data_IF_637290182927
#
_entry.id   IF_637290182927
#
_cell.length_a   1.000
_cell.length_b   1.000
_cell.length_c   1.000
_cell.angle_alpha   90.00
_cell.angle_beta   90.00
_cell.angle_gamma   90.00
#
_symmetry.space_group_name_H-M   'P 1'
#
loop_
_entity.id
_entity.type
_entity.pdbx_description
1 polymer ?
#
# COMPACT_ATOMS: atom_id res chain seq x y z
N UNK A 1 12.05 19.58 -10.76
CA UNK A 1 12.08 20.74 -9.49
C UNK A 1 10.51 20.06 -8.97
N UNK A 2 10.38 18.35 -8.00
CA UNK A 2 9.03 18.34 -6.84
C UNK A 2 8.32 19.11 -7.00
N UNK A 3 7.35 19.52 -6.97
CA UNK A 3 6.06 20.21 -6.55
C UNK A 3 6.40 20.32 -5.03
N UNK A 4 5.77 21.08 -3.93
CA UNK A 4 6.07 20.91 -2.91
C UNK A 4 4.94 19.97 -2.39
N UNK A 5 3.76 19.75 -3.10
CA UNK A 5 2.41 18.81 -2.94
C UNK A 5 2.51 17.40 -2.97
N UNK A 6 3.61 17.23 -4.23
CA UNK A 6 4.48 15.73 -4.40
C UNK A 6 5.39 15.33 -3.29
N UNK A 7 6.11 16.58 -3.02
CA UNK A 7 7.20 15.80 -1.81
C UNK A 7 6.63 15.91 -0.60
N UNK A 8 5.56 16.59 -0.34
CA UNK A 8 4.70 16.32 1.09
C UNK A 8 4.14 15.13 1.08
N UNK A 9 2.92 14.59 -0.12
CA UNK A 9 2.31 13.12 -0.18
C UNK A 9 3.16 12.44 -0.14
N UNK A 10 4.10 11.91 -0.73
CA UNK A 10 5.31 10.70 -1.64
C UNK A 10 6.49 10.33 -0.55
N UNK A 11 7.14 12.33 0.10
CA UNK A 11 8.54 11.90 0.51
C UNK A 11 8.71 12.11 1.93
N UNK A 12 7.77 13.33 2.35
CA UNK A 12 8.04 14.00 3.30
C UNK A 12 7.35 12.57 5.12
N UNK A 13 8.13 11.85 5.04
CA UNK A 13 7.32 11.37 6.86
C UNK A 13 6.86 12.47 7.50
N UNK A 14 5.65 12.01 7.53
CA UNK A 14 4.50 12.89 8.35
C UNK A 14 4.15 12.32 9.73
N UNK A 15 4.10 10.73 9.80
CA UNK A 15 3.86 9.94 11.07
C UNK A 15 4.45 9.06 11.08
N UNK A 16 4.91 9.04 12.54
CA UNK A 16 5.50 8.16 13.16
C UNK A 16 4.78 6.30 12.96
N UNK A 17 5.48 5.48 12.75
CA UNK A 17 4.88 4.09 12.91
C UNK A 17 3.27 4.16 13.63
N UNK A 18 3.44 4.11 15.24
CA UNK A 18 2.75 4.04 16.04
C UNK A 18 1.35 5.23 16.01
N UNK A 19 2.10 6.38 15.12
CA UNK A 19 0.92 7.07 14.65
C UNK A 19 -0.11 6.01 13.85
N UNK A 20 0.26 6.16 12.15
CA UNK A 20 -0.63 5.58 11.77
C UNK A 20 -0.72 4.49 12.17
N UNK A 21 -0.10 3.36 12.54
CA UNK A 21 -1.10 2.42 13.29
C UNK A 21 -1.96 2.56 13.97
N UNK A 22 -2.15 3.74 14.84
CA UNK A 22 -3.23 3.92 15.60
C UNK A 22 -4.17 4.58 14.96
N UNK A 23 -4.33 5.40 13.50
CA UNK A 23 -5.14 5.86 13.08
C UNK A 23 -5.70 4.83 11.88
N UNK A 24 -4.97 3.49 11.73
CA UNK A 24 -5.64 2.63 10.51
C UNK A 24 -6.01 1.62 11.45
N UNK A 25 -6.26 1.78 13.18
CA UNK A 25 -6.81 1.12 13.36
C UNK A 25 -5.88 -0.78 13.97
N UNK A 26 -4.78 -1.07 13.81
CA UNK A 26 -4.02 -2.10 13.29
C UNK A 26 -2.70 -1.93 14.66
N UNK A 27 -2.89 -3.04 15.19
CA UNK A 27 -1.25 -2.94 16.18
C UNK A 27 -0.40 -2.99 15.22
N UNK A 28 0.87 -1.86 16.42
CA UNK A 28 2.07 -1.14 15.50
C UNK A 28 3.44 -2.31 14.78
N UNK A 29 3.39 -3.93 15.33
CA UNK A 29 4.14 -4.24 14.32
C UNK A 29 3.48 -4.53 13.34
N UNK A 30 1.88 -5.03 13.43
CA UNK A 30 1.63 -5.18 12.68
C UNK A 30 1.73 -4.21 11.07
N UNK A 31 1.33 -3.08 11.37
CA UNK A 31 1.48 -1.94 10.15
C UNK A 31 3.02 -1.97 9.85
N UNK A 32 4.39 -2.16 10.93
CA UNK A 32 5.85 -2.29 10.77
C UNK A 32 6.06 -3.23 9.75
N UNK A 33 5.35 -4.24 9.81
CA UNK A 33 5.27 -5.72 8.77
C UNK A 33 5.25 -5.25 7.47
N UNK A 34 3.82 -4.25 7.40
CA UNK A 34 3.36 -4.09 6.13
C UNK A 34 4.38 -3.13 5.55
N UNK A 35 5.04 -2.70 6.26
CA UNK A 35 6.06 -1.49 5.33
C UNK A 35 7.28 -2.25 5.64
N UNK A 36 8.09 -2.71 6.86
CA UNK A 36 9.25 -3.10 6.28
C UNK A 36 9.83 -4.45 6.18
N UNK A 37 8.72 -5.38 5.94
CA UNK A 37 8.78 -6.54 5.55
C UNK A 37 7.93 -6.75 4.33
N UNK A 38 7.21 -6.45 4.30
CA UNK A 38 6.66 -6.99 2.56
C UNK A 38 6.47 -6.24 1.86
N UNK A 39 6.88 -4.45 1.98
CA UNK A 39 6.95 -3.86 1.06
C UNK A 39 5.79 -2.84 0.53
N UNK A 40 4.41 -3.21 1.01
CA UNK A 40 2.99 -2.85 1.04
C UNK A 40 2.61 -1.58 1.49
N UNK A 41 3.54 -1.01 2.04
CA UNK A 41 3.28 0.53 2.34
C UNK A 41 4.43 0.80 3.06
N UNK A 42 4.24 2.32 1.95
CA UNK A 42 5.44 3.44 1.68
C UNK A 42 5.98 3.94 3.45
N UNK A 43 7.26 3.47 2.98
CA UNK A 43 8.67 3.93 4.40
C UNK A 43 9.73 4.61 4.28
N UNK A 44 10.03 5.78 4.72
CA UNK A 44 11.02 6.54 4.63
C UNK A 44 11.89 5.78 5.79
N UNK A 45 13.34 5.84 5.73
CA UNK A 45 13.82 5.50 6.62
C UNK A 45 14.36 6.12 7.85
N UNK A 46 13.65 6.12 8.77
CA UNK A 46 13.91 7.28 10.19
C UNK A 46 14.84 7.54 10.62
N UNK A 47 15.43 8.83 10.78
CA UNK A 47 16.83 9.05 11.29
C UNK A 47 17.21 8.63 12.51
N UNK A 48 15.88 8.56 13.28
CA UNK A 48 16.25 7.77 14.95
C UNK A 48 14.82 6.94 15.21
N UNK A 49 14.77 6.92 16.50
CA UNK A 49 14.19 5.49 17.43
C UNK A 49 12.83 7.10 17.59
N UNK A 50 11.63 6.45 16.97
CA UNK A 50 10.58 7.61 17.60
C UNK A 50 10.23 8.59 16.39
N UNK A 51 11.09 8.52 15.40
CA UNK A 51 10.93 9.43 14.34
C UNK A 51 9.98 8.99 12.96
N UNK A 52 9.28 10.25 12.48
CA UNK A 52 8.55 10.18 11.50
C UNK A 52 9.09 9.21 10.73
N UNK A 53 8.27 7.74 9.61
CA UNK A 53 8.81 7.40 8.48
C UNK A 53 7.54 7.09 8.08
N UNK A 54 6.51 7.40 7.95
CA UNK A 54 5.56 6.78 6.99
C UNK A 54 4.64 8.42 6.79
N UNK A 55 5.02 8.28 4.96
CA UNK A 55 4.59 9.57 4.38
C UNK A 55 2.97 9.84 4.57
N UNK A 56 2.20 10.92 4.07
CA UNK A 56 0.85 10.90 4.02
C UNK A 56 0.41 9.12 2.94
N UNK A 57 0.99 9.22 1.68
CA UNK A 57 0.51 7.79 0.85
C UNK A 57 1.08 6.34 1.25
N UNK A 58 1.82 6.16 2.60
CA UNK A 58 2.32 5.24 2.90
C UNK A 58 0.28 4.97 4.28
N UNK A 59 0.20 5.84 4.79
CA UNK A 59 -0.74 6.28 5.80
C UNK A 59 -2.12 5.88 4.75
N UNK A 60 -2.50 6.23 3.44
CA UNK A 60 -3.15 5.85 2.61
C UNK A 60 -3.43 4.28 1.84
N UNK A 61 -2.04 3.70 1.79
CA UNK A 61 -2.11 2.39 1.46
C UNK A 61 -1.78 1.55 2.13
N UNK A 62 -1.67 2.09 3.79
CA UNK A 62 -2.25 1.06 5.22
C UNK A 62 -3.70 1.00 5.10
N UNK A 63 -4.21 2.39 5.07
CA UNK A 63 -5.70 2.49 5.70
C UNK A 63 -6.80 1.65 4.08
N UNK A 64 -6.32 1.01 2.88
CA UNK A 64 -6.47 0.53 1.97
C UNK A 64 -6.19 -1.37 2.29
N UNK A 65 -5.19 -1.34 2.68
CA UNK A 65 -4.83 -2.63 3.00
C UNK A 65 -5.51 -3.09 4.40
N UNK A 66 -5.85 -2.27 5.02
CA UNK A 66 -7.01 -2.44 6.60
C UNK A 66 -8.19 -3.17 6.10
N UNK A 67 -8.66 -1.79 4.94
CA UNK A 67 -9.85 -2.66 4.31
C UNK A 67 -10.22 -3.50 3.77
N UNK A 68 -9.07 -4.11 2.86
CA UNK A 68 -9.03 -5.25 2.49
C UNK A 68 -9.03 -6.10 2.99
N UNK A 69 -8.56 -6.51 4.19
CA UNK A 69 -8.30 -7.53 5.27
C UNK A 69 -9.17 -7.94 6.06
N UNK A 70 -10.28 -6.49 6.47
CA UNK A 70 -11.26 -6.35 6.89
C UNK A 70 -12.83 -6.99 6.06
N UNK A 71 -12.92 -6.95 5.27
CA UNK A 71 -13.66 -7.39 4.14
C UNK A 71 -13.19 -8.79 3.92
N UNK A 72 -12.18 -10.12 4.53
CA UNK A 72 -11.69 -11.02 4.55
C UNK A 72 -11.13 -11.44 3.23
N UNK A 73 -10.14 -10.80 2.63
CA UNK A 73 -9.05 -11.10 1.81
C UNK A 73 -7.93 -11.37 2.57
N UNK A 74 -7.36 -12.50 2.47
CA UNK A 74 -5.97 -12.81 3.00
C UNK A 74 -4.55 -12.34 2.77
N UNK A 75 -3.86 -12.05 4.16
CA UNK A 75 -2.67 -11.44 3.15
C UNK A 75 -1.87 -12.01 2.07
N UNK A 76 -2.05 -13.45 2.53
CA UNK A 76 -1.48 -14.44 1.42
C UNK A 76 -2.16 -13.97 0.15
N UNK A 77 -3.10 -13.56 -0.24
CA UNK A 77 -3.73 -13.14 -1.94
C UNK A 77 -3.64 -11.75 -2.11
N UNK A 78 -3.44 -11.17 -1.10
CA UNK A 78 -2.73 -9.49 -1.21
C UNK A 78 -1.68 -9.46 -1.84
N UNK A 79 -0.64 -9.69 -0.78
CA UNK A 79 0.72 -9.59 -1.41
C UNK A 79 1.30 -10.10 -2.65
N UNK A 80 0.51 -11.13 -3.50
CA UNK A 80 1.11 -11.52 -4.79
C UNK A 80 0.09 -10.81 -5.64
N UNK A 81 -1.02 -9.94 -5.37
CA UNK A 81 -1.68 -9.18 -6.19
C UNK A 81 -1.03 -7.69 -6.35
N UNK A 82 -0.71 -7.57 -5.31
CA UNK A 82 -0.01 -5.90 -5.18
C UNK A 82 1.16 -6.02 -5.99
N UNK A 83 2.18 -6.86 -5.94
CA UNK A 83 3.26 -7.26 -6.62
C UNK A 83 3.05 -7.25 -7.79
N UNK A 84 2.09 -7.92 -8.79
CA UNK A 84 1.86 -7.91 -9.86
C UNK A 84 1.59 -6.39 -10.35
N UNK A 85 0.57 -6.12 -9.47
CA UNK A 85 0.04 -4.53 -10.04
C UNK A 85 1.03 -3.59 -10.49
N UNK A 86 2.30 -3.36 -9.12
CA UNK A 86 3.30 -2.78 -8.95
C UNK A 86 4.19 -2.83 -10.19
N UNK A 87 4.24 -4.23 -10.55
CA UNK A 87 5.39 -4.95 -11.94
C UNK A 87 4.26 -4.04 -13.63
N UNK A 88 3.12 -4.22 -13.31
CA UNK A 88 2.10 -4.30 -14.48
C UNK A 88 2.15 -2.54 -14.74
N UNK A 89 1.79 -1.60 -13.75
CA UNK A 89 1.73 -0.18 -14.04
C UNK A 89 2.95 0.65 -13.58
N UNK A 90 4.28 -0.21 -13.25
CA UNK A 90 5.41 0.79 -13.17
C UNK A 90 5.26 1.62 -11.94
N UNK A 91 3.86 1.97 -11.43
CA UNK A 91 3.58 3.07 -10.31
C UNK A 91 4.09 2.27 -9.12
N UNK A 92 4.98 3.48 -8.80
CA UNK A 92 5.33 3.75 -6.78
C UNK A 92 3.94 4.10 -6.35
N UNK A 93 3.88 3.00 -5.42
CA UNK A 93 2.22 3.23 -4.44
C UNK A 93 1.48 3.12 -5.03
N UNK A 94 0.97 1.46 -5.30
CA UNK A 94 -0.13 1.24 -6.45
C UNK A 94 -1.31 1.15 -5.35
N UNK A 95 -1.16 0.70 -4.30
CA UNK A 95 -1.81 0.83 -3.30
C UNK A 95 -3.09 2.58 -2.82
N UNK A 96 -2.33 3.65 -3.49
CA UNK A 96 -2.70 4.60 -2.87
C UNK A 96 -3.15 5.40 -4.71
N UNK A 97 -2.54 4.68 -5.65
CA UNK A 97 -3.18 4.91 -7.33
C UNK A 97 -4.55 5.41 -7.24
N UNK A 98 -4.51 6.64 -7.93
CA UNK A 98 -5.63 6.70 -8.59
C UNK A 98 -6.26 5.67 -9.98
N UNK A 99 -5.43 5.10 -10.28
CA UNK A 99 -5.79 4.42 -11.02
C UNK A 99 -6.31 3.19 -10.81
N UNK A 100 -5.27 2.38 -9.27
CA UNK A 100 -6.41 1.07 -8.58
C UNK A 100 -7.79 1.51 -8.01
N UNK A 101 -8.05 3.41 -7.83
CA UNK A 101 -9.31 3.28 -7.32
C UNK A 101 -10.37 3.42 -8.65
N UNK A 102 -9.71 3.58 -9.84
CA UNK A 102 -10.80 3.68 -10.52
C UNK A 102 -11.14 2.87 -11.32
N UNK A 103 -9.98 1.79 -11.79
CA UNK A 103 -9.90 0.90 -12.47
C UNK A 103 -9.53 -0.70 -11.73
N UNK A 104 -9.22 -0.37 -10.67
CA UNK A 104 -8.55 -2.13 -9.71
C UNK A 104 -9.82 -2.69 -9.81
N UNK A 105 -10.81 -2.99 -10.23
CA UNK A 105 -11.22 -4.28 -10.54
C UNK A 105 -11.41 -4.73 -11.86
N UNK A 106 -10.94 -4.29 -12.93
CA UNK A 106 -10.50 -4.42 -14.54
C UNK A 106 -9.06 -4.83 -13.87
N UNK A 107 -8.39 -3.86 -13.95
CA UNK A 107 -6.90 -4.27 -13.25
C UNK A 107 -6.76 -5.63 -12.40
N UNK A 108 -7.61 -6.32 -11.83
CA UNK A 108 -7.35 -7.21 -10.72
C UNK A 108 -8.44 -8.36 -11.71
N UNK A 109 -9.19 -8.40 -12.58
CA UNK A 109 -9.59 -9.29 -13.23
C UNK A 109 -8.50 -9.57 -14.46
N UNK A 110 -7.81 -9.26 -15.25
CA UNK A 110 -6.97 -8.88 -15.98
C UNK A 110 -5.57 -9.54 -15.31
N UNK A 111 -5.81 -9.42 -14.61
CA UNK A 111 -4.13 -10.19 -13.94
C UNK A 111 -4.98 -11.61 -13.26
N UNK A 112 -6.26 -11.57 -13.12
CA UNK A 112 -6.28 -13.25 -12.72
C UNK A 112 -6.50 -14.08 -14.08
N UNK A 113 -7.16 -13.71 -15.03
CA UNK A 113 -7.01 -14.01 -16.52
C UNK A 113 -5.99 -14.39 -16.56
N UNK A 114 -5.10 -13.73 -16.75
CA UNK A 114 -3.47 -13.89 -17.33
C UNK A 114 -2.75 -14.66 -16.43
N UNK A 115 -2.91 -14.90 -15.21
CA UNK A 115 -2.41 -16.55 -14.12
C UNK A 115 -3.58 -17.31 -14.28
N UNK A 116 -4.70 -17.02 -14.53
CA UNK A 116 -5.37 -18.23 -14.29
C UNK A 116 -5.99 -18.84 -15.54
N UNK A 117 -5.92 -18.17 -16.76
CA UNK A 117 -6.57 -18.77 -18.02
C UNK A 117 -8.08 -18.78 -17.94
N UNK A 118 -8.44 -17.88 -17.79
CA UNK A 118 -10.10 -17.30 -17.72
C UNK A 118 -10.61 -18.43 -16.85
N UNK A 119 -11.86 -17.92 -15.87
CA UNK A 119 -12.82 -18.51 -15.38
C UNK A 119 -14.02 -18.78 -16.52
N UNK A 120 -13.35 -20.35 -17.32
CA UNK A 120 -14.39 -20.76 -18.05
C UNK A 120 -15.71 -21.17 -17.27
N UNK A 121 -16.50 -20.01 -18.15
CA UNK A 121 -18.18 -19.79 -18.42
C UNK A 121 -18.45 -20.27 -19.89
#
# INVERSE_FOLDING_TARGET
MASWDEMVRFRFPLYTVAEAARIVGVPRQTLAGWAQRYGLVSYVPPEGRFCPAVPFVGLAEAMVLAGLLRSGVSMRRIRPAVRALDGLMGLNHVLASRRLYSDGVELLFDYAEERWGGFGL
#
